data_IF_555043581182
#
_entry.id   IF_555043581182
#
_cell.length_a   1.000
_cell.length_b   1.000
_cell.length_c   1.000
_cell.angle_alpha   90.00
_cell.angle_beta   90.00
_cell.angle_gamma   90.00
#
_symmetry.space_group_name_H-M   'P 1'
#
loop_
_entity.id
_entity.type
_entity.pdbx_description
1 polymer ?
#
# COMPACT_ATOMS: atom_id res chain seq x y z
N UNK A 1 14.68 -26.90 -10.65
CA UNK A 1 14.87 -26.46 -9.05
C UNK A 1 13.71 -26.85 -7.89
N UNK A 2 12.42 -25.77 -8.24
CA UNK A 2 11.35 -25.61 -7.56
C UNK A 2 10.37 -26.49 -7.63
N UNK A 3 10.02 -27.23 -8.67
CA UNK A 3 9.48 -28.57 -8.80
C UNK A 3 9.79 -29.79 -7.94
N UNK A 4 11.12 -29.99 -7.90
CA UNK A 4 12.12 -30.44 -6.72
C UNK A 4 11.86 -30.56 -5.81
N UNK A 5 11.70 -29.53 -5.15
CA UNK A 5 11.42 -28.82 -3.97
C UNK A 5 10.18 -28.90 -3.67
N UNK A 6 8.92 -29.02 -4.12
CA UNK A 6 7.64 -29.37 -4.01
C UNK A 6 7.74 -30.64 -3.97
N UNK A 7 8.63 -31.62 -4.54
CA UNK A 7 8.03 -33.24 -4.63
C UNK A 7 8.24 -33.59 -3.39
N UNK A 8 9.80 -32.52 -2.95
CA UNK A 8 10.36 -33.44 -1.99
C UNK A 8 9.92 -32.89 -0.55
N UNK A 9 8.68 -31.78 -0.41
CA UNK A 9 8.30 -31.61 0.69
C UNK A 9 6.83 -32.51 0.92
N UNK A 10 6.39 -32.90 0.19
CA UNK A 10 5.42 -34.13 0.02
C UNK A 10 5.67 -35.19 1.18
N UNK A 11 6.82 -36.20 1.09
CA UNK A 11 7.35 -36.98 2.15
C UNK A 11 7.50 -36.42 3.48
N UNK A 12 8.04 -35.28 3.58
CA UNK A 12 8.31 -34.63 4.22
C UNK A 12 7.18 -33.99 5.43
N UNK A 13 6.12 -33.63 4.42
CA UNK A 13 5.08 -33.41 5.12
C UNK A 13 3.84 -34.17 5.77
N UNK A 14 3.94 -35.10 4.94
CA UNK A 14 3.47 -36.83 5.57
C UNK A 14 4.20 -37.27 7.01
N UNK A 15 5.34 -37.06 6.84
CA UNK A 15 5.99 -37.65 8.07
C UNK A 15 5.85 -36.46 9.69
N UNK A 16 5.79 -35.50 9.09
CA UNK A 16 5.10 -34.36 10.14
C UNK A 16 4.28 -33.93 10.85
N UNK A 17 3.57 -34.76 9.95
CA UNK A 17 1.69 -34.60 9.98
C UNK A 17 1.14 -36.16 10.64
N UNK A 18 1.93 -37.33 10.29
CA UNK A 18 1.97 -38.59 11.12
C UNK A 18 2.39 -38.80 12.83
N UNK A 19 3.49 -37.32 12.87
CA UNK A 19 3.58 -37.12 14.30
C UNK A 19 2.79 -36.77 14.80
N UNK A 20 2.25 -35.59 14.42
CA UNK A 20 0.86 -34.20 14.89
C UNK A 20 -0.36 -35.35 15.23
N UNK A 21 -0.40 -36.21 14.00
CA UNK A 21 -1.65 -36.94 14.65
C UNK A 21 -1.43 -37.98 15.90
N UNK A 22 -0.15 -39.00 15.84
CA UNK A 22 0.15 -39.40 17.20
C UNK A 22 0.20 -38.83 18.15
N UNK A 23 0.46 -37.28 18.34
CA UNK A 23 0.77 -36.71 19.61
C UNK A 23 -0.84 -36.12 20.50
N UNK A 24 -1.67 -36.12 18.92
CA UNK A 24 -2.92 -35.73 19.54
C UNK A 24 -3.61 -37.08 20.12
N UNK A 25 -3.67 -37.70 19.06
CA UNK A 25 -4.24 -39.45 19.63
C UNK A 25 -3.32 -39.68 20.89
N UNK A 26 -2.65 -39.92 21.27
CA UNK A 26 -1.86 -39.88 22.52
C UNK A 26 -2.24 -39.32 23.47
N UNK A 27 -2.64 -37.98 23.66
CA UNK A 27 -3.33 -36.78 24.48
C UNK A 27 -4.50 -37.82 24.58
N UNK A 28 -5.55 -37.69 23.63
CA UNK A 28 -6.75 -38.04 23.42
C UNK A 28 -6.94 -39.39 24.30
N UNK A 29 -5.78 -40.51 24.37
CA UNK A 29 -5.98 -41.88 24.82
C UNK A 29 -5.58 -41.74 26.47
N UNK A 30 -4.46 -40.77 26.61
CA UNK A 30 -4.15 -40.60 28.37
C UNK A 30 -5.15 -39.92 28.83
N UNK A 31 -6.30 -38.98 27.99
CA UNK A 31 -7.16 -38.29 28.67
C UNK A 31 -8.48 -39.15 29.27
N UNK A 32 -8.67 -40.34 28.08
CA UNK A 32 -10.08 -41.04 28.19
C UNK A 32 -9.79 -42.30 29.11
N UNK A 33 -7.98 -42.61 29.58
CA UNK A 33 -7.89 -43.34 30.62
C UNK A 33 -7.94 -42.63 32.08
N UNK A 34 -7.70 -41.65 32.05
CA UNK A 34 -7.76 -40.80 33.28
C UNK A 34 -9.64 -40.18 33.68
N UNK A 35 -10.48 -40.25 32.92
CA UNK A 35 -11.67 -39.77 33.09
C UNK A 35 -12.20 -41.22 33.12
N UNK A 36 -11.90 -42.57 32.47
CA UNK A 36 -12.11 -43.91 33.35
C UNK A 36 -11.96 -44.03 34.59
N UNK A 37 -10.47 -43.67 34.89
CA UNK A 37 -10.24 -43.64 36.14
C UNK A 37 -11.10 -43.07 37.33
N UNK A 38 -11.63 -41.72 37.06
CA UNK A 38 -12.19 -40.74 37.77
C UNK A 38 -13.79 -41.22 37.74
N UNK A 39 -14.26 -41.61 36.77
CA UNK A 39 -15.87 -42.18 36.73
C UNK A 39 -15.29 -43.64 37.34
N UNK A 40 -14.91 -44.31 37.89
CA UNK A 40 -14.77 -45.62 38.25
C UNK A 40 -14.61 -45.07 39.95
N UNK A 41 -14.19 -44.37 40.30
CA UNK A 41 -13.94 -43.91 41.50
C UNK A 41 -15.32 -43.13 42.62
N UNK A 42 -16.44 -43.16 41.37
CA UNK A 42 -17.95 -43.13 42.29
C UNK A 42 -18.79 -44.38 41.57
N UNK A 43 -18.40 -45.76 42.10
CA UNK A 43 -19.21 -46.84 41.43
C UNK A 43 -20.60 -47.08 41.60
N UNK A 44 -20.91 -45.87 43.09
CA UNK A 44 -21.69 -46.63 43.64
C UNK A 44 -23.32 -45.01 43.54
N UNK A 45 -22.48 -43.80 42.49
CA UNK A 45 -22.79 -42.53 42.52
C UNK A 45 -24.14 -42.49 41.42
N UNK A 46 -24.91 -41.93 41.09
CA UNK A 46 -25.58 -41.58 40.07
C UNK A 46 -25.30 -40.34 39.47
N UNK A 47 -23.75 -40.17 38.44
CA UNK A 47 -23.36 -39.21 38.23
C UNK A 47 -24.15 -38.13 37.54
N UNK A 48 -24.63 -37.38 37.90
CA UNK A 48 -25.16 -35.91 37.25
C UNK A 48 -24.44 -36.13 35.54
N UNK A 49 -25.03 -35.27 34.78
CA UNK A 49 -24.37 -35.55 33.55
C UNK A 49 -23.60 -33.93 33.15
N UNK A 50 -23.87 -33.02 33.85
CA UNK A 50 -22.97 -31.94 34.21
C UNK A 50 -22.03 -32.27 35.32
N UNK A 51 -21.48 -32.88 36.03
CA UNK A 51 -21.06 -33.32 36.59
C UNK A 51 -19.61 -33.81 35.88
N UNK A 52 -20.02 -34.83 35.18
CA UNK A 52 -19.64 -35.86 34.03
C UNK A 52 -19.05 -35.21 32.89
N UNK A 53 -19.45 -34.23 32.94
CA UNK A 53 -19.29 -33.48 31.71
C UNK A 53 -18.57 -32.24 31.83
N UNK A 54 -18.44 -31.73 33.40
CA UNK A 54 -17.29 -30.53 33.74
C UNK A 54 -15.56 -31.15 34.07
N UNK A 55 -15.94 -32.98 35.06
CA UNK A 55 -14.85 -33.82 34.81
C UNK A 55 -13.95 -33.96 33.48
N UNK A 56 -15.20 -34.22 32.19
CA UNK A 56 -14.65 -34.60 30.80
C UNK A 56 -13.47 -33.46 30.71
N UNK A 57 -14.20 -31.92 30.52
CA UNK A 57 -13.72 -30.51 30.34
C UNK A 57 -12.26 -30.65 30.40
N UNK A 58 -12.61 -30.87 32.13
CA UNK A 58 -11.13 -30.14 33.07
C UNK A 58 -10.18 -31.05 32.56
N UNK A 59 -10.72 -32.36 32.64
CA UNK A 59 -9.24 -33.55 32.09
C UNK A 59 -8.65 -33.00 30.69
N UNK A 60 -9.63 -33.05 29.75
CA UNK A 60 -8.99 -33.31 28.60
C UNK A 60 -8.46 -31.82 28.79
N UNK A 61 -9.09 -30.76 29.12
CA UNK A 61 -8.29 -29.54 29.35
C UNK A 61 -6.67 -29.42 29.50
N UNK A 62 -6.85 -30.06 30.92
CA UNK A 62 -5.19 -30.25 31.29
C UNK A 62 -4.44 -30.86 30.62
N UNK A 63 -4.50 -31.77 29.85
CA UNK A 63 -4.20 -32.74 29.61
C UNK A 63 -3.56 -32.27 27.90
N UNK A 64 -4.54 -31.38 27.30
CA UNK A 64 -4.09 -31.05 25.93
C UNK A 64 -3.25 -29.59 26.18
N UNK A 65 -3.45 -28.50 27.88
CA UNK A 65 -2.34 -28.00 28.09
C UNK A 65 -1.31 -28.38 28.23
N UNK A 66 -1.07 -29.54 28.64
CA UNK A 66 0.16 -30.26 28.82
C UNK A 66 1.16 -30.89 27.37
N UNK A 67 0.12 -30.89 26.66
CA UNK A 67 0.42 -31.04 25.22
C UNK A 67 0.65 -29.83 24.41
N UNK A 68 0.00 -28.90 24.23
CA UNK A 68 0.29 -27.71 23.73
C UNK A 68 1.55 -26.81 24.52
N UNK A 69 1.83 -26.71 25.57
CA UNK A 69 3.19 -26.45 26.14
C UNK A 69 4.44 -27.30 26.45
N UNK A 70 4.14 -28.51 25.86
CA UNK A 70 5.56 -29.54 25.08
C UNK A 70 6.32 -28.78 24.38
N UNK A 71 7.78 -28.68 24.64
CA UNK A 71 8.81 -28.43 23.92
C UNK A 71 8.52 -28.92 22.41
N UNK A 72 8.43 -30.97 22.12
CA UNK A 72 7.87 -31.44 21.51
C UNK A 72 6.96 -30.74 20.33
N UNK A 73 5.67 -30.42 20.97
CA UNK A 73 4.84 -30.34 20.14
C UNK A 73 4.94 -28.86 19.64
N UNK A 74 5.48 -28.15 20.27
CA UNK A 74 5.91 -26.54 19.76
C UNK A 74 6.91 -26.53 18.76
N UNK A 75 7.94 -27.48 18.48
CA UNK A 75 8.75 -27.69 17.94
C UNK A 75 7.94 -28.49 16.20
N UNK A 76 7.58 -29.26 16.80
CA UNK A 76 6.77 -29.66 15.60
C UNK A 76 5.54 -28.68 14.95
N UNK A 77 4.99 -27.85 15.49
CA UNK A 77 4.16 -26.96 15.00
C UNK A 77 5.28 -25.79 14.76
N UNK A 78 5.98 -25.18 15.13
CA UNK A 78 7.15 -24.20 14.24
C UNK A 78 7.68 -25.37 12.87
N UNK A 79 8.13 -26.61 12.65
CA UNK A 79 8.35 -26.99 11.40
C UNK A 79 7.47 -27.33 10.57
N UNK A 80 5.98 -27.37 11.17
CA UNK A 80 4.75 -27.87 10.49
C UNK A 80 5.02 -26.13 9.21
N UNK A 81 5.01 -25.26 10.63
CA UNK A 81 4.72 -23.63 9.74
C UNK A 81 5.77 -23.29 8.94
N UNK A 82 6.73 -23.72 8.94
CA UNK A 82 8.29 -23.64 7.99
C UNK A 82 7.93 -24.32 6.90
N UNK A 83 7.28 -25.17 6.73
CA UNK A 83 7.39 -26.28 6.12
C UNK A 83 6.36 -25.99 4.72
N UNK A 84 5.32 -25.50 5.39
CA UNK A 84 4.22 -24.91 4.66
C UNK A 84 4.56 -23.83 4.01
N UNK A 85 5.12 -23.13 4.53
CA UNK A 85 5.44 -21.52 4.22
C UNK A 85 6.50 -21.59 2.92
N UNK A 86 7.49 -22.45 2.82
CA UNK A 86 8.67 -23.19 2.31
C UNK A 86 7.94 -23.70 0.92
N UNK A 87 6.56 -24.43 1.29
CA UNK A 87 6.02 -24.82 0.32
C UNK A 87 5.12 -24.12 -0.39
N UNK A 88 4.20 -23.07 -0.41
CA UNK A 88 3.42 -22.13 -0.67
C UNK A 88 4.90 -21.13 -1.45
N UNK A 89 5.75 -20.85 -1.32
CA UNK A 89 6.58 -20.07 -1.87
C UNK A 89 7.17 -20.80 -2.79
N UNK A 90 7.48 -22.29 -2.59
CA UNK A 90 8.42 -22.95 -3.85
C UNK A 90 6.89 -22.93 -4.97
N UNK A 91 5.94 -23.28 -4.71
CA UNK A 91 4.48 -23.13 -5.51
C UNK A 91 4.40 -21.96 -6.55
N UNK A 92 4.55 -20.67 -5.48
CA UNK A 92 4.47 -19.24 -6.19
C UNK A 92 5.59 -19.73 -7.37
N UNK A 93 6.47 -19.43 -7.26
CA UNK A 93 7.75 -18.92 -8.09
C UNK A 93 7.71 -20.52 -8.74
N UNK A 94 7.42 -21.45 -8.98
CA UNK A 94 7.12 -22.54 -10.16
C UNK A 94 6.30 -21.90 -10.98
N UNK A 95 4.93 -21.31 -10.35
CA UNK A 95 3.54 -20.65 -11.09
C UNK A 95 3.94 -19.24 -11.78
N UNK A 96 4.98 -19.05 -11.12
CA UNK A 96 5.61 -17.32 -11.64
C UNK A 96 6.42 -18.02 -13.09
N UNK A 97 7.31 -19.23 -13.16
CA UNK A 97 8.01 -19.68 -14.07
C UNK A 97 7.28 -20.13 -15.16
N UNK A 98 6.28 -20.67 -14.87
CA UNK A 98 5.40 -20.91 -15.96
C UNK A 98 4.40 -20.15 -16.69
N UNK A 99 4.24 -19.11 -15.99
CA UNK A 99 3.78 -17.60 -16.51
C UNK A 99 4.84 -16.90 -17.57
N UNK A 100 6.28 -17.22 -17.05
CA UNK A 100 7.35 -16.55 -17.81
C UNK A 100 7.53 -17.44 -19.27
N UNK A 101 6.80 -18.65 -19.45
CA UNK A 101 7.13 -19.91 -20.42
C UNK A 101 6.24 -19.38 -20.80
N UNK A 102 4.82 -18.99 -20.74
CA UNK A 102 3.62 -18.83 -21.77
C UNK A 102 2.90 -17.40 -22.05
N UNK A 103 3.95 -16.57 -22.20
CA UNK A 103 3.50 -15.12 -22.72
C UNK A 103 2.41 -15.09 -22.66
N UNK A 104 1.72 -15.65 -23.50
CA UNK A 104 0.21 -15.56 -23.95
C UNK A 104 -0.67 -15.61 -23.31
N UNK A 105 -0.48 -16.18 -21.85
CA UNK A 105 -1.65 -15.97 -21.10
C UNK A 105 -1.55 -14.22 -19.97
N UNK A 106 -2.79 -14.00 -20.08
CA UNK A 106 -3.09 -12.79 -19.28
C UNK A 106 -3.25 -12.71 -17.90
N UNK A 107 -2.28 -13.34 -17.34
CA UNK A 107 -1.77 -12.98 -16.29
C UNK A 107 -0.33 -12.52 -16.12
N UNK A 108 0.01 -11.72 -15.19
CA UNK A 108 1.20 -10.96 -15.07
C UNK A 108 1.85 -11.45 -14.12
N UNK A 109 3.36 -12.22 -13.86
CA UNK A 109 3.94 -12.13 -12.95
C UNK A 109 3.74 -11.30 -11.44
N UNK A 110 3.81 -11.81 -10.84
CA UNK A 110 3.93 -11.19 -9.09
C UNK A 110 4.86 -9.63 -8.65
N UNK A 111 6.14 -10.17 -10.01
CA UNK A 111 6.85 -8.57 -10.04
C UNK A 111 6.47 -8.04 -10.82
N UNK A 112 5.86 -7.96 -12.31
CA UNK A 112 4.78 -6.90 -12.59
C UNK A 112 4.44 -6.20 -12.12
N UNK A 113 3.29 -7.13 -11.32
CA UNK A 113 2.35 -6.31 -10.63
C UNK A 113 2.80 -5.07 -9.56
N UNK A 114 4.08 -5.99 -8.66
CA UNK A 114 4.57 -5.48 -7.82
C UNK A 114 4.89 -3.98 -7.96
N UNK A 115 5.98 -4.05 -9.41
CA UNK A 115 6.47 -3.21 -10.01
C UNK A 115 5.71 -1.73 -10.41
N UNK A 116 4.63 -2.22 -10.86
CA UNK A 116 3.17 -1.78 -11.42
C UNK A 116 2.75 -0.51 -10.13
N UNK A 117 2.35 -1.16 -9.24
CA UNK A 117 2.50 -0.97 -7.95
C UNK A 117 2.99 0.41 -7.61
N UNK A 118 4.48 0.23 -7.37
CA UNK A 118 5.33 1.29 -6.89
C UNK A 118 5.44 2.23 -8.11
N UNK A 119 5.18 1.83 -9.09
CA UNK A 119 5.55 3.02 -10.75
C UNK A 119 4.06 3.92 -10.17
N UNK A 120 2.81 3.66 -10.13
CA UNK A 120 1.54 4.27 -9.66
C UNK A 120 1.76 4.97 -8.51
N UNK A 121 2.49 4.41 -7.07
CA UNK A 121 2.68 4.98 -5.84
C UNK A 121 4.14 6.60 -6.34
N UNK A 122 4.72 6.65 -7.04
CA UNK A 122 5.80 6.68 -7.42
C UNK A 122 5.30 8.17 -8.41
N UNK A 123 4.39 7.74 -9.37
CA UNK A 123 3.26 8.86 -10.09
C UNK A 123 2.93 9.59 -9.30
N UNK A 124 1.72 8.97 -8.25
CA UNK A 124 0.87 9.39 -7.77
C UNK A 124 1.38 10.83 -6.49
N UNK A 125 2.68 10.38 -6.07
CA UNK A 125 3.66 11.30 -5.31
C UNK A 125 3.78 12.55 -5.76
N UNK A 126 4.51 12.06 -7.27
CA UNK A 126 5.20 13.47 -7.79
C UNK A 126 3.48 14.19 -8.70
N UNK A 127 2.70 13.69 -9.11
CA UNK A 127 1.21 14.41 -9.30
C UNK A 127 0.68 15.37 -7.78
N UNK A 128 1.15 14.92 -6.76
CA UNK A 128 0.25 15.41 -5.75
C UNK A 128 1.41 16.66 -5.20
N UNK A 129 2.89 16.37 -5.76
CA UNK A 129 3.87 17.72 -5.66
C UNK A 129 4.02 18.08 -6.65
N UNK A 130 3.45 17.82 -7.29
CA UNK A 130 2.67 19.24 -9.40
C UNK A 130 1.09 20.06 -8.74
N UNK A 131 0.61 18.80 -8.12
CA UNK A 131 -0.94 19.94 -7.63
C UNK A 131 -0.52 21.01 -6.32
N UNK A 132 0.47 20.63 -5.72
CA UNK A 132 1.21 21.18 -4.72
C UNK A 132 1.51 22.84 -4.81
N UNK A 133 2.62 22.74 -5.98
CA UNK A 133 3.21 23.33 -6.74
C UNK A 133 2.69 24.73 -7.61
N UNK A 134 1.46 24.03 -8.07
CA UNK A 134 0.59 24.85 -8.54
C UNK A 134 -0.52 25.49 -8.21
N UNK A 135 -0.77 24.98 -6.81
CA UNK A 135 -1.17 26.01 -6.09
C UNK A 135 -0.82 26.89 -5.71
N UNK A 136 0.13 26.81 -5.48
CA UNK A 136 1.49 27.59 -4.62
C UNK A 136 2.04 28.84 -5.89
N UNK A 137 1.64 28.45 -7.03
CA UNK A 137 2.20 29.30 -8.45
C UNK A 137 0.72 30.49 -8.52
N UNK A 138 -0.71 29.85 -8.39
CA UNK A 138 -1.76 30.35 -8.34
C UNK A 138 -1.96 31.19 -7.23
N UNK A 139 -1.46 31.18 -6.02
CA UNK A 139 -1.37 31.62 -4.42
C UNK A 139 -0.51 33.40 -4.65
N UNK A 140 0.35 32.87 -5.04
CA UNK A 140 1.44 34.22 -5.48
C UNK A 140 1.06 34.85 -7.21
N UNK A 141 0.20 34.42 -8.02
CA UNK A 141 -0.12 35.10 -9.21
C UNK A 141 -1.59 35.66 -8.48
N UNK A 142 -2.48 35.30 -7.58
CA UNK A 142 -3.63 35.74 -7.24
C UNK A 142 -3.43 37.47 -7.08
N UNK A 143 -2.28 37.49 -6.07
CA UNK A 143 -2.35 39.58 -5.78
C UNK A 143 -1.97 40.37 -7.09
N UNK A 144 -1.10 39.69 -7.87
CA UNK A 144 -0.81 40.36 -9.00
C UNK A 144 -1.90 40.71 -10.15
N UNK A 145 -2.60 39.80 -10.00
CA UNK A 145 -4.32 40.05 -11.20
C UNK A 145 -4.61 41.05 -10.26
N UNK A 146 -4.77 40.86 -9.19
CA UNK A 146 -6.10 42.25 -8.27
C UNK A 146 -4.86 43.24 -8.25
N UNK A 147 -3.79 44.02 -7.95
CA UNK A 147 -2.85 44.38 -8.50
C UNK A 147 -3.03 45.11 -10.07
N UNK A 148 -3.08 44.22 -10.59
CA UNK A 148 -3.19 44.75 -12.41
C UNK A 148 -4.49 45.26 -12.21
N UNK A 149 -5.68 44.18 -11.65
CA UNK A 149 -7.22 44.67 -11.91
C UNK A 149 -7.27 46.11 -11.11
N UNK A 150 -6.85 46.62 -10.17
CA UNK A 150 -6.93 48.20 -9.90
C UNK A 150 -5.50 48.89 -10.15
N UNK A 151 -5.13 48.69 -10.97
CA UNK A 151 -4.25 49.77 -11.67
C UNK A 151 -5.18 50.41 -13.39
N UNK A 152 -5.62 48.81 -14.15
CA UNK A 152 -6.50 49.41 -15.00
C UNK A 152 -7.70 50.16 -14.55
N UNK A 153 -8.29 50.08 -13.53
CA UNK A 153 -9.40 50.72 -13.21
C UNK A 153 -9.02 52.11 -12.77
N UNK A 154 -7.82 52.95 -12.45
CA UNK A 154 -7.31 53.75 -11.87
C UNK A 154 -7.25 54.43 -13.05
N UNK A 155 -6.16 53.85 -14.35
CA UNK A 155 -6.05 54.18 -15.50
C UNK A 155 -7.61 54.50 -16.43
N UNK A 156 -8.19 53.88 -16.94
CA UNK A 156 -9.99 54.45 -16.86
C UNK A 156 -10.19 55.61 -16.26
N UNK A 157 -10.49 55.39 -14.95
CA UNK A 157 -10.41 56.88 -13.89
C UNK A 157 -9.75 58.15 -14.67
N UNK A 158 -8.15 57.85 -14.40
CA UNK A 158 -7.49 59.05 -15.34
C UNK A 158 -7.90 59.56 -16.86
N UNK A 159 -8.39 58.36 -17.96
CA UNK A 159 -8.43 58.42 -19.01
C UNK A 159 -10.12 59.58 -18.89
N UNK A 160 -11.08 58.53 -17.96
CA UNK A 160 -12.62 59.70 -18.07
C UNK A 160 -12.05 61.36 -17.26
N UNK A 161 -10.81 61.30 -16.43
CA UNK A 161 -10.95 62.80 -15.91
C UNK A 161 -10.64 63.65 -17.44
N UNK A 162 -9.18 63.15 -17.71
CA UNK A 162 -8.35 63.95 -19.00
C UNK A 162 -10.15 64.04 -20.09
N UNK A 163 -10.43 63.24 -20.28
CA UNK A 163 -11.70 63.63 -20.91
C UNK A 163 -12.99 64.52 -20.56
N UNK A 164 -12.79 65.18 -19.62
CA UNK A 164 -13.93 66.08 -18.65
C UNK A 164 -13.09 67.23 -18.64
N UNK A 165 -11.46 67.44 -18.67
CA UNK A 165 -11.35 68.63 -19.13
C UNK A 165 -11.36 69.29 -19.84
N UNK A 166 -11.77 70.98 -20.03
CA UNK A 166 -11.85 71.80 -21.00
C UNK A 166 -10.74 72.05 -21.11
N UNK A 167 -10.62 72.58 -22.60
CA UNK A 167 -9.84 72.33 -23.69
C UNK A 167 -9.59 74.31 -23.33
N UNK A 168 -8.95 74.89 -22.48
CA UNK A 168 -8.69 76.34 -23.23
C UNK A 168 -7.81 76.64 -24.17
N UNK A 169 -8.38 76.34 -25.31
CA UNK A 169 -7.76 77.26 -26.57
C UNK A 169 -6.73 78.36 -25.59
N UNK A 170 -5.56 78.62 -25.91
CA UNK A 170 -4.74 79.76 -26.09
C UNK A 170 -3.74 79.70 -27.48
N UNK A 171 -4.03 80.54 -28.26
CA UNK A 171 -3.35 80.96 -29.35
C UNK A 171 -2.50 81.17 -29.65
N UNK A 172 -1.08 80.58 -29.87
CA UNK A 172 0.55 81.31 -30.18
C UNK A 172 0.35 80.89 -31.81
N UNK A 173 0.43 81.46 -32.33
CA UNK A 173 1.06 81.51 -34.25
C UNK A 173 2.10 82.42 -33.12
N UNK A 174 3.22 81.69 -34.07
CA UNK A 174 4.55 82.59 -34.57
C UNK A 174 6.10 82.14 -34.62
N UNK A 175 6.24 82.00 -35.54
CA UNK A 175 7.82 81.45 -36.11
C UNK A 175 8.67 80.56 -35.53
N UNK A 176 9.67 80.02 -35.78
CA UNK A 176 10.44 79.86 -37.34
C UNK A 176 10.57 78.27 -37.69
N UNK A 177 11.18 78.22 -38.81
CA UNK A 177 11.61 76.97 -39.99
C UNK A 177 13.10 77.13 -39.28
N UNK A 178 13.97 75.71 -39.52
CA UNK A 178 15.04 75.32 -40.28
C UNK A 178 15.34 73.75 -39.87
N UNK A 179 15.38 73.17 -40.66
CA UNK A 179 16.22 72.23 -41.59
C UNK A 179 17.02 71.52 -41.11
N UNK A 180 16.77 70.37 -40.77
CA UNK A 180 17.37 68.99 -41.98
C UNK A 180 18.89 68.22 -41.81
N UNK A 181 19.11 67.38 -42.23
CA UNK A 181 18.54 65.79 -41.90
C UNK A 181 19.49 64.76 -41.71
N UNK A 182 19.31 63.60 -41.99
CA UNK A 182 20.01 62.41 -41.66
C UNK A 182 20.41 61.61 -41.06
N UNK A 183 20.60 59.99 -40.64
CA UNK A 183 20.53 59.41 -41.46
C UNK A 183 20.64 57.43 -40.73
N UNK A 184 19.78 57.17 -41.33
CA UNK A 184 19.81 55.53 -41.75
C UNK A 184 20.62 54.09 -40.38
N UNK A 185 19.88 53.19 -40.73
CA UNK A 185 19.79 52.13 -40.04
C UNK A 185 21.40 50.99 -39.72
N UNK A 186 21.52 50.49 -38.50
CA UNK A 186 22.23 49.25 -38.67
C UNK A 186 20.90 47.79 -37.85
N UNK A 187 21.13 47.02 -38.59
CA UNK A 187 20.46 45.53 -38.49
C UNK A 187 21.67 44.80 -38.46
N UNK A 188 21.75 43.76 -37.12
CA UNK A 188 22.49 42.52 -37.00
C UNK A 188 22.30 41.92 -36.36
N UNK A 189 20.62 40.86 -35.95
CA UNK A 189 21.54 39.66 -36.10
C UNK A 189 22.60 38.85 -35.23
N UNK A 190 22.27 37.82 -34.35
CA UNK A 190 22.54 36.43 -34.42
C UNK A 190 23.91 36.35 -33.40
N UNK A 191 24.45 35.65 -32.36
CA UNK A 191 24.00 34.19 -32.26
C UNK A 191 23.36 34.19 -30.61
#
# INVERSE_FOLDING_TARGET
TYLQELLSSYPKAYQVGERYESMLRNTWDESLKRLAVEVRKSPDRKIEYKDFFDSYITIFGEEYDRLLRSPEYTELQANLSSMVSTTILASQKMMEAQLEMFPALPFAPREDVDALAQRVHSVKRRLNTLERNVRQIERMNSPQGDILEGLAARVAEIEEKLRKLPVETTELEGCETTGVPHAHPRTKERE
#
